data_IF_837084413132
#
_entry.id   IF_837084413132
#
_cell.length_a   1.000
_cell.length_b   1.000
_cell.length_c   1.000
_cell.angle_alpha   90.00
_cell.angle_beta   90.00
_cell.angle_gamma   90.00
#
_symmetry.space_group_name_H-M   'P 1'
#
loop_
_entity.id
_entity.type
_entity.pdbx_description
1 polymer ?
#
# COMPACT_ATOMS: atom_id res chain seq x y z
N UNK A 1 -0.91 15.77 -4.05
CA UNK A 1 -1.37 14.65 -3.78
C UNK A 1 -0.84 12.89 -3.29
N UNK A 2 -1.06 12.84 -2.38
CA UNK A 2 -0.18 11.09 -2.56
C UNK A 2 -1.59 9.90 -3.10
N UNK A 3 -1.17 9.30 -4.16
CA UNK A 3 -1.90 8.60 -4.73
C UNK A 3 -1.79 6.78 -4.90
N UNK A 4 -2.57 5.91 -4.49
CA UNK A 4 -2.50 4.26 -4.60
C UNK A 4 -1.69 4.26 -6.16
N UNK A 5 -1.09 4.87 -7.15
CA UNK A 5 -0.70 4.57 -8.39
C UNK A 5 0.77 4.68 -7.91
N UNK A 6 0.58 5.71 -7.42
CA UNK A 6 2.25 6.77 -6.71
C UNK A 6 2.61 5.32 -5.77
N UNK A 7 2.10 5.24 -4.71
CA UNK A 7 2.66 3.75 -4.39
C UNK A 7 3.37 2.78 -4.38
N UNK A 8 2.60 2.39 -5.29
CA UNK A 8 2.81 1.23 -6.31
C UNK A 8 4.11 1.22 -7.42
N UNK A 9 4.26 2.30 -7.79
CA UNK A 9 5.34 2.65 -8.11
C UNK A 9 6.25 3.06 -7.59
N UNK A 10 6.32 3.87 -6.68
CA UNK A 10 7.60 3.93 -5.21
C UNK A 10 7.80 2.42 -4.78
N UNK A 11 6.90 1.85 -4.31
CA UNK A 11 7.76 0.57 -3.71
C UNK A 11 8.30 -0.74 -4.37
N UNK A 12 7.25 -0.42 -5.86
CA UNK A 12 8.46 -1.13 -7.15
C UNK A 12 9.73 -1.21 -7.37
N UNK A 13 9.67 0.52 -7.61
CA UNK A 13 11.55 1.03 -7.56
C UNK A 13 12.11 0.57 -6.06
N UNK A 14 12.13 0.06 -5.58
CA UNK A 14 12.49 -0.22 -3.84
C UNK A 14 12.60 -1.37 -3.81
N UNK A 15 12.29 -2.31 -4.38
CA UNK A 15 12.69 -3.84 -5.03
C UNK A 15 14.03 -3.95 -4.52
N UNK A 16 14.71 -4.81 -3.86
CA UNK A 16 16.06 -5.19 -3.60
C UNK A 16 16.52 -4.31 -2.70
N UNK A 17 16.31 -3.15 -2.08
CA UNK A 17 16.68 -2.29 -1.35
C UNK A 17 16.54 -3.29 0.40
N UNK A 18 17.89 -2.80 0.80
CA UNK A 18 18.00 -4.03 2.30
C UNK A 18 16.99 -3.57 3.38
N UNK A 19 16.54 -4.50 4.17
CA UNK A 19 15.65 -4.02 5.01
C UNK A 19 16.85 -4.07 6.71
N UNK A 20 16.30 -2.63 7.41
CA UNK A 20 16.82 -2.16 8.65
C UNK A 20 15.53 -1.62 9.56
N UNK A 21 15.37 -2.67 10.38
CA UNK A 21 14.35 -2.15 11.50
C UNK A 21 14.05 -0.91 11.73
N UNK A 22 13.40 0.18 11.72
CA UNK A 22 13.19 1.11 12.06
C UNK A 22 13.86 2.31 11.79
N UNK A 23 13.30 2.03 9.98
CA UNK A 23 14.07 3.13 9.01
C UNK A 23 13.42 2.99 7.97
N UNK A 24 13.36 4.27 7.12
CA UNK A 24 12.14 4.53 6.07
C UNK A 24 12.83 5.41 5.28
N UNK A 25 13.73 4.54 4.28
CA UNK A 25 14.57 5.42 3.01
C UNK A 25 16.05 5.78 3.39
N UNK A 26 16.36 6.24 5.12
CA UNK A 26 17.56 6.51 5.13
C UNK A 26 18.49 6.13 4.13
N UNK A 27 20.07 6.10 4.22
CA UNK A 27 20.95 6.30 3.37
C UNK A 27 22.12 5.26 4.33
N UNK A 28 21.90 3.75 4.41
CA UNK A 28 22.85 2.82 5.41
C UNK A 28 24.25 3.66 5.53
N UNK A 29 24.40 3.95 6.68
CA UNK A 29 25.42 4.51 6.82
C UNK A 29 26.11 3.77 8.71
N UNK A 30 27.34 4.29 8.86
CA UNK A 30 28.04 4.13 9.96
C UNK A 30 27.66 4.39 11.61
N UNK A 31 27.05 5.92 11.45
CA UNK A 31 26.28 6.96 12.06
C UNK A 31 24.80 6.21 12.68
N UNK A 32 24.10 5.80 10.90
CA UNK A 32 23.05 5.10 11.48
C UNK A 32 22.56 4.02 11.98
N UNK A 33 23.96 3.23 11.91
CA UNK A 33 24.02 2.18 12.47
C UNK A 33 24.11 1.69 13.61
N UNK A 34 24.74 2.89 13.78
CA UNK A 34 25.28 2.93 15.33
C UNK A 34 23.94 3.39 16.32
N UNK A 35 23.33 4.57 15.85
CA UNK A 35 22.15 5.08 16.18
C UNK A 35 20.91 3.95 16.31
N UNK A 36 20.85 3.19 15.39
CA UNK A 36 19.80 2.62 15.26
C UNK A 36 20.04 0.70 15.72
N UNK A 37 21.43 0.59 16.29
CA UNK A 37 22.12 -0.61 17.10
C UNK A 37 21.49 0.19 18.91
N UNK A 38 21.68 1.48 19.07
CA UNK A 38 21.54 1.96 20.22
C UNK A 38 19.99 1.66 20.82
N UNK A 39 18.94 1.87 19.55
CA UNK A 39 17.14 2.28 19.45
C UNK A 39 16.97 0.75 19.77
N UNK A 40 17.61 -0.03 19.24
CA UNK A 40 17.10 -1.63 18.27
C UNK A 40 18.05 -2.58 18.77
N UNK A 41 18.50 -2.97 20.07
CA UNK A 41 19.58 -3.66 20.12
C UNK A 41 19.24 -5.15 19.68
N UNK A 42 17.63 -6.00 20.03
CA UNK A 42 17.38 -6.69 19.45
C UNK A 42 17.30 -7.22 18.12
N UNK A 43 17.27 -6.07 17.42
CA UNK A 43 17.71 -6.34 15.87
C UNK A 43 19.01 -6.08 14.98
N UNK A 44 19.93 -5.29 15.83
CA UNK A 44 21.28 -4.92 14.79
C UNK A 44 22.31 -6.28 15.93
N UNK A 45 22.07 -6.93 16.07
CA UNK A 45 22.82 -8.46 16.75
C UNK A 45 24.07 -7.94 15.97
N UNK A 46 25.30 -8.55 16.49
CA UNK A 46 26.71 -8.41 16.10
C UNK A 46 27.13 -9.31 15.18
N UNK A 47 26.59 -10.38 15.15
CA UNK A 47 26.06 -10.86 14.25
C UNK A 47 25.71 -10.65 12.57
N UNK A 48 24.96 -9.85 12.58
CA UNK A 48 24.59 -8.75 11.70
C UNK A 48 25.37 -7.77 11.21
N UNK A 49 26.10 -7.51 12.09
CA UNK A 49 26.86 -6.22 11.63
C UNK A 49 27.63 -6.48 10.31
N UNK A 50 28.58 -7.30 9.88
CA UNK A 50 29.34 -7.10 8.47
C UNK A 50 28.04 -6.92 7.09
N UNK A 51 27.22 -7.71 7.44
CA UNK A 51 26.00 -7.73 6.66
C UNK A 51 25.52 -5.95 6.38
N UNK A 52 25.10 -5.49 7.62
CA UNK A 52 24.61 -4.05 7.79
C UNK A 52 25.89 -3.27 7.20
N UNK A 53 27.13 -3.50 7.29
CA UNK A 53 28.42 -2.36 6.78
C UNK A 53 28.53 -3.00 5.74
N UNK A 54 28.29 -4.18 4.46
CA UNK A 54 28.16 -4.51 3.38
C UNK A 54 26.97 -3.63 2.89
N UNK A 55 26.07 -3.08 3.46
CA UNK A 55 25.14 -2.09 2.56
C UNK A 55 25.29 -0.63 2.48
N UNK A 56 26.05 -0.03 3.12
CA UNK A 56 26.25 1.08 3.33
C UNK A 56 25.97 1.78 2.15
N UNK A 57 25.92 3.05 1.98
CA UNK A 57 25.40 3.90 0.61
C UNK A 57 23.82 3.40 0.28
N UNK A 58 23.31 2.38 0.52
CA UNK A 58 21.81 2.06 -0.15
C UNK A 58 21.25 2.47 1.02
N UNK A 59 19.47 2.59 0.20
CA UNK A 59 18.18 2.96 0.37
C UNK A 59 18.07 1.87 1.59
N UNK A 60 17.78 1.94 2.67
CA UNK A 60 17.24 1.26 3.75
C UNK A 60 15.69 1.23 4.56
N UNK A 61 15.12 0.23 4.59
CA UNK A 61 13.90 0.24 4.91
C UNK A 61 13.40 -0.83 5.71
N UNK A 62 12.13 -0.64 7.18
CA UNK A 62 11.52 -1.56 7.77
C UNK A 62 10.00 -1.35 6.98
N UNK A 63 9.33 -2.41 7.14
CA UNK A 63 8.01 -2.91 6.64
C UNK A 63 6.59 -1.69 6.29
N UNK A 64 6.61 -0.91 7.83
CA UNK A 64 5.69 0.26 7.92
C UNK A 64 6.59 2.01 6.91
N UNK A 65 8.22 1.60 7.31
CA UNK A 65 8.62 3.02 7.12
C UNK A 65 8.98 2.94 5.26
N UNK A 66 9.03 1.48 4.56
CA UNK A 66 8.53 1.55 3.10
C UNK A 66 7.35 2.58 2.71
N UNK A 67 6.36 2.00 3.24
CA UNK A 67 5.05 3.49 3.34
C UNK A 67 5.39 4.64 3.81
N UNK A 68 6.11 4.96 4.44
CA UNK A 68 6.31 5.59 5.46
C UNK A 68 7.07 7.00 4.79
N UNK A 69 8.41 6.23 4.01
CA UNK A 69 8.86 6.67 3.11
C UNK A 69 8.45 7.24 1.53
N UNK A 70 7.56 6.49 1.19
CA UNK A 70 6.27 7.23 0.11
C UNK A 70 5.65 8.30 0.74
N UNK A 71 4.68 8.19 1.90
CA UNK A 71 4.12 9.17 2.19
C UNK A 71 5.38 10.56 2.46
N UNK A 72 6.45 11.12 3.04
CA UNK A 72 7.45 11.54 3.58
C UNK A 72 8.14 12.50 2.56
N UNK A 73 7.99 11.40 1.33
CA UNK A 73 8.97 12.19 -0.03
C UNK A 73 8.40 13.30 -0.42
N UNK A 74 8.62 14.34 -0.56
CA UNK A 74 8.63 15.64 -1.35
C UNK A 74 8.36 15.63 -2.84
N UNK A 75 8.22 16.19 -3.76
CA UNK A 75 8.65 16.51 -5.02
C UNK A 75 9.63 16.64 -5.25
N UNK A 76 10.96 17.15 -4.37
CA UNK A 76 11.99 16.90 -5.41
C UNK A 76 13.29 15.69 -4.81
N UNK A 77 12.13 15.03 -4.03
CA UNK A 77 12.80 13.10 -3.34
C UNK A 77 13.30 13.51 -1.95
N UNK A 78 12.75 14.29 -1.29
CA UNK A 78 13.49 14.44 -0.01
C UNK A 78 12.54 13.81 1.13
N UNK A 79 12.61 13.15 1.73
CA UNK A 79 12.15 12.51 2.99
C UNK A 79 11.90 13.88 4.19
N UNK A 80 10.51 14.33 4.45
CA UNK A 80 10.29 15.24 5.41
C UNK A 80 9.34 14.45 6.26
N UNK A 81 10.03 14.59 7.65
CA UNK A 81 9.53 13.37 8.76
C UNK A 81 8.02 13.91 9.42
N UNK A 82 7.08 13.09 9.05
CA UNK A 82 5.89 13.82 9.75
C UNK A 82 5.68 12.88 11.27
N UNK A 83 5.43 13.09 12.50
CA UNK A 83 5.17 12.72 13.57
C UNK A 83 3.75 11.80 13.72
N UNK A 84 2.85 12.59 12.99
CA UNK A 84 1.56 12.27 13.14
C UNK A 84 1.39 10.84 12.19
N UNK A 85 2.04 10.50 11.33
CA UNK A 85 2.13 9.23 10.61
C UNK A 85 3.36 8.17 10.76
N UNK A 86 3.95 8.39 11.63
CA UNK A 86 5.14 7.73 12.25
C UNK A 86 4.55 6.35 13.21
N UNK A 87 3.85 5.12 12.32
CA UNK A 87 2.98 4.58 12.86
C UNK A 87 3.90 3.04 12.87
N UNK A 88 3.53 2.59 13.40
CA UNK A 88 3.96 0.74 13.33
C UNK A 88 3.12 0.21 12.39
N UNK A 89 3.56 -1.05 11.88
CA UNK A 89 2.32 -1.76 11.05
C UNK A 89 0.52 -2.02 12.05
N UNK A 90 0.80 -2.13 12.76
CA UNK A 90 -0.28 -2.23 13.57
C UNK A 90 -1.09 -0.99 13.72
N UNK A 91 -0.17 0.20 14.15
CA UNK A 91 -0.50 1.36 14.15
C UNK A 91 -1.49 1.85 12.81
N UNK A 92 -0.67 1.53 11.52
CA UNK A 92 -1.24 1.71 10.43
C UNK A 92 -2.63 1.34 10.11
N UNK A 93 -2.57 -0.23 10.61
CA UNK A 93 -3.84 -0.94 10.18
C UNK A 93 -5.42 -0.44 11.17
N UNK A 94 -4.79 0.39 12.67
CA UNK A 94 -5.72 0.48 13.36
C UNK A 94 -6.53 2.11 12.71
N UNK A 95 -5.66 2.78 12.07
CA UNK A 95 -5.99 4.15 11.26
C UNK A 95 -6.74 3.52 9.91
N UNK A 96 -6.98 2.57 9.41
CA UNK A 96 -7.40 2.11 8.40
C UNK A 96 -9.01 2.52 8.35
N UNK A 97 -9.50 4.01 7.97
CA UNK A 97 -11.37 3.97 7.53
C UNK A 97 -11.90 2.91 6.46
N UNK A 98 -11.07 1.93 6.40
CA UNK A 98 -11.96 1.00 5.42
C UNK A 98 -10.89 -0.05 5.51
N UNK A 99 -11.43 -1.28 6.17
CA UNK A 99 -10.17 -2.49 6.30
C UNK A 99 -11.27 -3.50 6.52
N UNK A 100 -10.76 -4.79 6.13
CA UNK A 100 -11.35 -6.35 6.31
C UNK A 100 -10.75 -7.30 6.73
N UNK A 101 -11.13 -8.59 6.64
CA UNK A 101 -10.37 -9.75 6.66
C UNK A 101 -9.71 -9.94 5.13
N UNK A 102 -8.57 -10.66 5.17
CA UNK A 102 -8.07 -10.67 3.61
C UNK A 102 -8.85 -11.68 2.81
N UNK A 103 -9.72 -12.69 3.23
CA UNK A 103 -10.69 -13.16 2.64
C UNK A 103 -11.83 -12.35 2.09
N UNK A 104 -11.88 -10.84 2.52
CA UNK A 104 -12.87 -10.35 1.94
C UNK A 104 -12.13 -9.10 1.02
N UNK A 105 -11.13 -9.20 1.16
CA UNK A 105 -9.98 -8.26 0.20
C UNK A 105 -10.38 -7.98 -1.40
N UNK A 106 -10.83 -6.41 -1.53
CA UNK A 106 -10.95 -6.44 -2.72
C UNK A 106 -9.67 -6.44 -3.84
N UNK A 107 -10.22 -6.62 -5.04
CA UNK A 107 -8.79 -6.28 -6.09
C UNK A 107 -8.57 -5.14 -6.71
N UNK A 108 -8.10 -3.86 -5.53
CA UNK A 108 -8.02 -2.83 -5.29
C UNK A 108 -6.17 -2.42 -5.33
N UNK A 109 -5.40 -2.70 -6.02
CA UNK A 109 -4.00 -2.10 -5.90
C UNK A 109 -3.71 -0.80 -5.19
N UNK A 110 -2.76 -1.07 -4.30
CA UNK A 110 -2.46 0.03 -3.45
C UNK A 110 -3.03 -0.14 -1.86
N UNK A 111 -3.67 -0.86 -2.18
CA UNK A 111 -4.16 -1.38 -0.50
C UNK A 111 -2.80 -2.01 0.46
N UNK A 112 -3.01 -1.96 1.64
CA UNK A 112 -1.98 -2.21 2.50
C UNK A 112 -2.76 -3.70 3.07
N UNK A 113 -1.80 -4.50 3.31
CA UNK A 113 -1.86 -5.81 3.75
C UNK A 113 -1.15 -6.23 4.96
N UNK A 114 -2.14 -6.79 6.01
CA UNK A 114 -1.55 -7.09 7.31
C UNK A 114 -1.20 -8.19 7.77
N UNK A 115 -0.16 -8.61 8.25
CA UNK A 115 -0.07 -9.53 9.32
C UNK A 115 0.69 -8.70 11.07
N UNK A 116 0.03 -9.79 12.02
CA UNK A 116 0.77 -9.39 13.30
C UNK A 116 2.28 -8.92 13.38
N UNK A 117 2.04 -7.54 13.25
CA UNK A 117 3.57 -6.63 13.53
C UNK A 117 4.12 -6.44 11.61
N UNK A 118 3.61 -7.00 11.26
CA UNK A 118 4.24 -6.66 9.95
C UNK A 118 3.20 -6.23 8.68
N UNK A 119 3.55 -5.38 7.68
CA UNK A 119 2.75 -5.19 6.53
C UNK A 119 3.17 -4.94 5.38
N UNK A 120 2.19 -4.87 3.93
CA UNK A 120 2.78 -4.93 2.46
C UNK A 120 1.87 -3.80 1.61
N UNK A 121 2.50 -3.79 0.34
CA UNK A 121 0.94 -2.68 -0.17
C UNK A 121 1.31 -3.95 -1.29
N UNK A 122 -0.46 -3.97 -1.69
CA UNK A 122 -1.03 -4.98 -2.85
C UNK A 122 -0.77 -3.92 -4.11
N UNK A 123 0.05 -4.85 -4.98
CA UNK A 123 0.68 -3.99 -6.13
C UNK A 123 -0.79 -4.42 -7.75
N UNK A 124 -1.89 -5.13 -7.40
CA UNK A 124 -2.60 -5.90 -8.22
C UNK A 124 -2.45 -7.26 -8.41
N UNK A 125 -3.00 -8.17 -9.54
CA UNK A 125 -2.56 -9.35 -9.73
C UNK A 125 -2.47 -10.51 -8.62
N UNK A 126 -2.52 -10.85 -7.95
CA UNK A 126 -2.38 -11.33 -6.64
C UNK A 126 -0.83 -11.09 -6.10
N UNK A 127 0.19 -10.03 -5.85
CA UNK A 127 1.14 -9.86 -6.02
C UNK A 127 1.26 -8.56 -4.55
N UNK A 128 2.50 -8.42 -3.91
CA UNK A 128 2.70 -7.71 -2.93
C UNK A 128 4.45 -7.22 -2.96
N UNK A 129 4.30 -6.41 -2.22
CA UNK A 129 5.80 -5.74 -2.39
C UNK A 129 5.45 -5.32 -0.63
N UNK A 130 6.91 -5.82 -0.43
CA UNK A 130 6.81 -5.50 1.39
C UNK A 130 8.65 -5.75 1.47
N UNK A 131 9.11 -5.01 2.69
CA UNK A 131 10.22 -4.43 3.48
C UNK A 131 10.17 -6.09 4.32
N UNK A 132 10.58 -7.33 4.07
CA UNK A 132 10.37 -8.16 4.61
C UNK A 132 10.93 -9.14 5.74
N UNK A 133 11.71 -8.30 5.65
CA UNK A 133 12.69 -8.81 6.93
C UNK A 133 14.74 -8.52 6.74
N UNK A 134 15.21 -8.82 7.81
CA UNK A 134 16.82 -8.59 7.67
C UNK A 134 17.68 -9.41 6.76
N UNK A 135 16.94 -10.99 6.26
CA UNK A 135 17.16 -11.95 5.29
C UNK A 135 17.04 -11.51 4.12
N UNK A 136 16.06 -11.08 3.65
CA UNK A 136 15.18 -10.63 2.89
C UNK A 136 15.47 -9.41 2.20
N UNK A 137 15.37 -8.18 2.28
CA UNK A 137 14.96 -7.13 2.16
C UNK A 137 13.86 -6.70 1.40
N UNK A 138 13.49 -5.60 1.05
CA UNK A 138 12.56 -5.18 -0.24
C UNK A 138 12.19 -6.49 -1.19
N UNK A 139 11.23 -7.19 -1.69
CA UNK A 139 10.74 -8.12 -2.00
C UNK A 139 9.36 -8.43 -2.82
N UNK A 140 9.22 -8.79 -3.83
CA UNK A 140 7.91 -8.72 -4.38
C UNK A 140 7.22 -10.38 -3.89
N UNK A 141 6.21 -10.81 -3.63
CA UNK A 141 5.62 -12.16 -2.84
C UNK A 141 4.26 -12.03 -3.46
N UNK A 142 3.65 -13.27 -3.53
CA UNK A 142 2.07 -13.89 -3.79
C UNK A 142 1.93 -13.71 -2.65
N UNK A 143 0.50 -12.83 -2.38
CA UNK A 143 -0.71 -12.64 -1.61
C UNK A 143 -1.05 -13.66 -0.90
N UNK A 144 -1.36 -14.48 -1.52
CA UNK A 144 -1.52 -16.24 -1.03
C UNK A 144 -0.67 -17.34 -0.50
N UNK A 145 0.78 -16.84 -0.65
CA UNK A 145 1.88 -17.31 -0.22
C UNK A 145 2.36 -16.90 1.11
N UNK A 146 2.07 -15.87 1.82
CA UNK A 146 2.20 -15.13 2.73
C UNK A 146 0.45 -15.16 3.64
N UNK A 147 0.94 -15.59 4.91
CA UNK A 147 -0.04 -15.69 6.12
C UNK A 147 -1.02 -14.21 6.26
N UNK A 148 -0.74 -13.38 5.49
CA UNK A 148 -1.97 -12.20 5.42
C UNK A 148 -3.32 -12.22 6.12
N UNK A 149 -3.56 -11.49 6.84
CA UNK A 149 -4.68 -11.58 8.31
C UNK A 149 -5.71 -10.18 7.50
N UNK A 150 -5.31 -9.48 7.57
CA UNK A 150 -6.25 -8.56 7.15
C UNK A 150 -5.59 -7.46 6.03
N UNK A 151 -6.92 -6.40 5.23
CA UNK A 151 -6.50 -5.53 4.39
C UNK A 151 -6.84 -4.22 5.04
N UNK A 152 -6.58 -3.01 4.08
CA UNK A 152 -7.37 -1.43 4.86
C UNK A 152 -6.30 -0.64 3.66
N UNK A 153 -7.50 0.49 3.93
CA UNK A 153 -7.32 1.68 2.59
C UNK A 153 -6.18 2.33 3.84
N UNK A 154 -4.81 2.89 3.45
CA UNK A 154 -4.44 4.01 4.00
C UNK A 154 -4.68 5.56 3.78
N UNK A 155 -5.59 6.37 5.12
CA UNK A 155 -5.96 7.51 5.06
C UNK A 155 -5.24 8.38 4.40
N UNK A 156 -4.00 8.43 3.95
CA UNK A 156 -3.35 9.71 4.06
C UNK A 156 -3.16 9.72 1.79
N UNK A 157 -3.79 8.33 1.36
CA UNK A 157 -3.70 7.65 0.23
C UNK A 157 -4.92 8.15 -0.63
N UNK A 158 -5.57 8.60 -1.73
CA UNK A 158 -6.30 8.51 -2.56
C UNK A 158 -6.15 7.76 -4.00
N UNK A 159 -7.17 7.08 -3.65
CA UNK A 159 -6.99 5.51 -4.25
C UNK A 159 -8.57 5.78 -5.61
N UNK A 160 -7.93 5.34 -6.49
CA UNK A 160 -9.20 4.84 -7.87
C UNK A 160 -9.84 3.66 -7.96
N UNK A 161 -10.81 3.62 -7.48
CA UNK A 161 -11.75 2.27 -7.59
C UNK A 161 -11.31 1.76 -8.93
N UNK A 162 -11.65 0.29 -9.18
CA UNK A 162 -11.47 -0.60 -9.93
C UNK A 162 -12.64 -0.74 -11.09
N UNK A 163 -13.85 -0.10 -10.47
CA UNK A 163 -15.14 -0.50 -11.08
C UNK A 163 -15.77 -1.80 -10.94
N UNK A 164 -15.13 -2.67 -10.45
CA UNK A 164 -15.55 -3.95 -10.02
C UNK A 164 -16.52 -3.92 -8.70
N UNK A 165 -17.67 -3.86 -8.64
CA UNK A 165 -18.64 -2.88 -7.36
C UNK A 165 -19.16 -4.21 -6.85
N UNK A 166 -19.45 -5.04 -7.53
CA UNK A 166 -19.85 -6.79 -6.74
C UNK A 166 -19.34 -7.31 -6.54
N UNK A 167 -17.90 -7.44 -6.78
CA UNK A 167 -16.40 -7.83 -6.33
C UNK A 167 -16.21 -9.39 -6.61
N UNK A 168 -17.26 -9.80 -7.64
CA UNK A 168 -16.64 -11.07 -8.99
C UNK A 168 -15.36 -11.21 -9.37
N UNK A 169 -14.84 -10.52 -9.36
CA UNK A 169 -13.72 -9.81 -10.40
C UNK A 169 -13.68 -9.75 -11.76
N UNK A 170 -14.78 -9.39 -11.99
CA UNK A 170 -14.95 -9.41 -13.35
C UNK A 170 -15.96 -7.71 -13.66
N UNK A 171 -15.09 -6.92 -14.33
CA UNK A 171 -15.74 -5.23 -14.96
C UNK A 171 -16.48 -5.52 -15.75
N UNK A 172 -18.13 -5.64 -15.54
CA UNK A 172 -18.74 -5.58 -16.54
C UNK A 172 -19.81 -4.32 -16.51
N UNK A 173 -20.90 -4.52 -17.28
CA UNK A 173 -21.96 -3.74 -17.34
C UNK A 173 -22.51 -3.65 -16.69
N UNK A 174 -22.83 -4.70 -15.81
CA UNK A 174 -23.69 -4.73 -14.23
C UNK A 174 -23.37 -4.15 -13.57
N UNK A 175 -21.62 -3.48 -13.38
CA UNK A 175 -21.44 -2.25 -12.53
C UNK A 175 -21.62 -1.36 -12.81
N UNK A 176 -21.33 -1.03 -14.13
CA UNK A 176 -22.11 0.31 -14.28
C UNK A 176 -23.33 0.86 -13.93
N UNK A 177 -24.28 0.05 -14.09
CA UNK A 177 -25.45 -0.09 -13.63
C UNK A 177 -25.89 -0.08 -12.04
N UNK A 178 -24.91 -0.56 -11.47
CA UNK A 178 -24.87 -0.74 -9.90
C UNK A 178 -23.99 0.64 -9.60
N UNK A 179 -23.59 1.31 -10.20
CA UNK A 179 -22.72 2.72 -9.95
C UNK A 179 -23.68 3.53 -10.25
N UNK A 180 -24.67 3.60 -11.13
CA UNK A 180 -25.67 4.17 -11.50
C UNK A 180 -27.17 4.02 -10.27
N UNK A 181 -27.58 3.09 -9.54
CA UNK A 181 -27.97 2.76 -8.82
C UNK A 181 -27.77 3.52 -7.64
N UNK A 182 -26.55 3.46 -6.98
CA UNK A 182 -26.09 4.01 -5.95
C UNK A 182 -26.04 5.22 -6.14
N UNK A 183 -25.96 6.08 -7.29
CA UNK A 183 -25.94 7.49 -7.53
C UNK A 183 -27.38 7.87 -6.98
N UNK A 184 -28.00 7.29 -8.02
CA UNK A 184 -30.08 7.60 -7.49
C UNK A 184 -30.56 6.82 -6.77
N UNK A 185 -29.51 6.43 -5.29
CA UNK A 185 -30.11 5.96 -4.03
C UNK A 185 -31.21 4.91 -4.36
N UNK A 186 -30.97 4.13 -5.55
CA UNK A 186 -31.71 2.80 -5.50
C UNK A 186 -31.00 1.51 -4.87
N UNK A 187 -29.35 1.78 -4.68
CA UNK A 187 -29.16 0.61 -4.05
C UNK A 187 -28.34 1.32 -2.52
N UNK A 188 -27.89 0.35 -1.62
CA UNK A 188 -27.03 0.47 -0.75
C UNK A 188 -25.66 0.22 -0.99
N UNK A 189 -24.70 1.12 -0.65
CA UNK A 189 -23.61 1.00 -0.94
C UNK A 189 -22.81 0.96 0.39
N UNK A 190 -22.01 0.07 1.04
CA UNK A 190 -20.91 0.11 2.02
C UNK A 190 -19.67 0.90 1.80
N UNK A 191 -18.83 0.95 2.50
CA UNK A 191 -17.58 1.64 2.33
C UNK A 191 -16.53 1.28 1.02
N UNK A 192 -16.34 -0.18 1.17
CA UNK A 192 -16.00 -1.07 0.18
C UNK A 192 -17.05 -0.28 -1.69
N UNK A 193 -17.79 -0.65 -1.80
CA UNK A 193 -18.37 -0.72 -3.05
C UNK A 193 -18.61 0.65 -3.46
N UNK A 194 -18.44 1.76 -2.39
CA UNK A 194 -18.13 3.19 -2.75
C UNK A 194 -16.47 3.88 -3.02
N UNK A 195 -15.66 2.58 -2.45
CA UNK A 195 -14.55 3.00 -2.64
C UNK A 195 -13.89 2.85 -4.59
N UNK A 196 -14.71 1.39 -4.70
CA UNK A 196 -14.69 0.22 -5.67
C UNK A 196 -15.67 1.42 -6.80
N UNK A 197 -16.52 1.98 -6.82
CA UNK A 197 -17.73 2.92 -7.50
C UNK A 197 -16.77 4.23 -8.10
N UNK A 198 -15.66 4.49 -6.91
CA UNK A 198 -15.57 6.12 -7.21
C UNK A 198 -13.99 5.82 -8.16
N UNK A 199 -13.99 5.64 -9.68
CA UNK A 199 -13.08 5.06 -10.46
C UNK A 199 -11.93 6.41 -11.16
N UNK A 200 -12.59 7.47 -10.77
CA UNK A 200 -11.73 8.64 -11.20
C UNK A 200 -10.52 9.43 -9.72
N UNK A 201 -11.29 8.63 -8.85
CA UNK A 201 -10.72 8.60 -7.62
C UNK A 201 -10.95 10.43 -6.77
N UNK A 202 -11.91 10.98 -7.03
CA UNK A 202 -12.58 12.15 -6.75
C UNK A 202 -13.06 12.38 -5.38
N UNK A 203 -13.31 10.63 -4.92
CA UNK A 203 -13.72 11.00 -3.52
C UNK A 203 -15.79 11.01 -3.71
N UNK A 204 -16.12 10.69 -4.62
CA UNK A 204 -17.67 10.66 -4.96
C UNK A 204 -17.87 9.78 -6.18
N UNK A 205 -18.58 8.76 -5.57
CA UNK A 205 -19.63 8.09 -6.53
C UNK A 205 -20.82 9.32 -7.24
N UNK A 206 -20.42 9.11 -8.82
CA UNK A 206 -21.61 9.92 -9.63
C UNK A 206 -21.63 9.01 -11.02
N UNK A 207 -22.82 9.73 -11.99
CA UNK A 207 -23.19 9.37 -13.09
C UNK A 207 -21.64 9.41 -13.59
N UNK A 208 -20.75 10.01 -13.72
CA UNK A 208 -19.44 10.26 -14.49
C UNK A 208 -18.59 9.02 -14.04
N UNK A 209 -18.75 8.54 -13.13
CA UNK A 209 -18.18 7.37 -12.69
C UNK A 209 -18.84 6.18 -13.50
N UNK A 210 -20.10 5.87 -13.41
CA UNK A 210 -20.98 4.65 -14.03
C UNK A 210 -20.81 5.21 -15.39
N UNK A 211 -20.34 5.86 -16.05
CA UNK A 211 -20.25 6.15 -17.87
C UNK A 211 -19.09 5.70 -18.06
N UNK A 212 -17.80 5.81 -17.05
CA UNK A 212 -16.35 5.74 -17.15
C UNK A 212 -16.33 4.16 -16.78
N UNK A 213 -16.68 3.77 -16.44
CA UNK A 213 -16.93 2.05 -16.10
C UNK A 213 -17.52 1.16 -17.58
N UNK A 214 -18.68 1.72 -17.89
CA UNK A 214 -19.23 0.89 -19.04
C UNK A 214 -18.50 1.65 -20.41
N UNK A 215 -17.53 2.65 -20.55
CA UNK A 215 -16.36 2.71 -21.63
C UNK A 215 -15.15 2.00 -21.61
N UNK A 216 -14.82 2.16 -19.94
CA UNK A 216 -14.13 0.49 -19.54
C UNK A 216 -14.27 -0.47 -20.18
N UNK A 217 -15.71 -1.02 -19.97
CA UNK A 217 -16.52 -2.13 -20.47
C UNK A 217 -16.47 -2.72 -21.90
N UNK A 218 -16.09 -1.46 -22.67
CA UNK A 218 -16.67 -1.43 -23.89
C UNK A 218 -15.26 -1.25 -24.71
N UNK A 219 -14.31 -1.16 -24.39
CA UNK A 219 -13.09 -0.98 -24.99
C UNK A 219 -12.11 0.52 -25.36
N UNK A 220 -13.07 1.33 -24.38
CA UNK A 220 -12.93 2.90 -25.03
C UNK A 220 -11.95 3.20 -24.22
N UNK A 221 -11.76 3.40 -23.05
CA UNK A 221 -10.79 3.69 -21.78
C UNK A 221 -10.11 2.32 -21.40
N UNK A 222 -8.67 2.83 -22.08
CA UNK A 222 -7.50 2.10 -20.99
C UNK A 222 -7.21 2.20 -19.87
N UNK A 223 -6.37 0.82 -19.11
CA UNK A 223 -6.68 0.90 -18.02
C UNK A 223 -5.13 2.23 -17.10
#
# INVERSE_FOLDING_TARGET
MKTSEGLIEFVKSKIGCPYWYGTFGNIASESLLKYKSQQYPKHYTENREATYRSQFGKQVFDCSGLVKAYLWTDENGKIVYNSAQDLSANGFYKNCPVSGTISTMPDLPGLLVFMPGHMGVYIGNGEVVEARGFSYGVVKTELLKRPWKNWGVCPWIQYKGTGDIDVDNKLTAKDARLALRIVAGLEKADAVKKLLADIDGDGKVTAKDARMILQKVAGLLEE
#
